data_IF_873853808394
#
_entry.id   IF_873853808394
#
_cell.length_a   1.000
_cell.length_b   1.000
_cell.length_c   1.000
_cell.angle_alpha   90.00
_cell.angle_beta   90.00
_cell.angle_gamma   90.00
#
_symmetry.space_group_name_H-M   'P 1'
#
loop_
_entity.id
_entity.type
_entity.pdbx_description
1 polymer ?
#
# COMPACT_ATOMS: atom_id res chain seq x y z
N UNK A 1 13.50 -27.57 -38.40
CA UNK A 1 14.37 -26.87 -37.90
C UNK A 1 13.99 -25.31 -37.08
N UNK A 2 13.73 -24.73 -37.88
CA UNK A 2 13.32 -23.00 -37.42
C UNK A 2 12.64 -23.01 -36.01
N UNK A 3 11.80 -24.41 -35.90
CA UNK A 3 11.05 -24.16 -35.02
C UNK A 3 11.96 -25.10 -33.37
N UNK A 4 13.20 -25.68 -33.72
CA UNK A 4 13.84 -26.05 -32.78
C UNK A 4 14.80 -24.90 -32.68
N UNK A 5 15.09 -24.06 -32.99
CA UNK A 5 16.06 -22.77 -32.77
C UNK A 5 15.29 -21.95 -31.84
N UNK A 6 13.73 -21.64 -32.26
CA UNK A 6 13.19 -20.74 -31.36
C UNK A 6 13.03 -20.88 -30.20
N UNK A 7 12.60 -22.75 -30.03
CA UNK A 7 12.59 -22.93 -28.78
C UNK A 7 13.71 -23.19 -27.67
N UNK A 8 15.04 -23.12 -28.45
CA UNK A 8 15.96 -23.36 -27.48
C UNK A 8 16.49 -22.18 -26.87
N UNK A 9 16.25 -20.93 -27.95
CA UNK A 9 16.63 -19.54 -27.45
C UNK A 9 15.25 -19.30 -26.10
N UNK A 10 14.19 -19.37 -26.49
CA UNK A 10 13.32 -19.38 -25.66
C UNK A 10 13.39 -19.76 -24.17
N UNK A 11 14.03 -20.95 -23.87
CA UNK A 11 14.19 -21.93 -23.13
C UNK A 11 15.60 -21.60 -22.03
N UNK A 12 16.64 -20.80 -23.08
CA UNK A 12 18.01 -20.42 -22.34
C UNK A 12 17.36 -19.06 -21.73
N UNK A 13 16.87 -17.94 -22.43
CA UNK A 13 16.24 -17.01 -21.77
C UNK A 13 15.79 -17.33 -20.60
N UNK A 14 14.94 -18.02 -20.73
CA UNK A 14 13.89 -18.46 -19.56
C UNK A 14 14.60 -19.34 -18.17
N UNK A 15 15.74 -20.34 -18.46
CA UNK A 15 16.65 -20.12 -17.44
C UNK A 15 17.68 -19.36 -17.05
N UNK A 16 18.27 -18.48 -17.96
CA UNK A 16 18.91 -17.48 -17.50
C UNK A 16 18.21 -16.13 -16.50
N UNK A 17 16.77 -16.07 -16.79
CA UNK A 17 16.11 -15.26 -16.33
C UNK A 17 15.77 -15.69 -14.51
N UNK A 18 15.05 -17.30 -14.72
CA UNK A 18 14.91 -17.92 -13.70
C UNK A 18 15.43 -18.20 -12.66
N UNK A 19 16.87 -18.68 -13.15
CA UNK A 19 17.37 -19.58 -12.21
C UNK A 19 19.14 -18.47 -11.91
N UNK A 20 19.74 -17.39 -12.23
CA UNK A 20 20.80 -16.80 -12.35
C UNK A 20 20.56 -15.64 -11.82
N UNK A 21 21.50 -15.27 -11.16
CA UNK A 21 21.88 -13.71 -10.77
C UNK A 21 22.93 -13.65 -10.66
N UNK A 22 23.58 -12.41 -9.84
CA UNK A 22 25.01 -12.13 -9.64
C UNK A 22 25.37 -13.06 -8.95
N UNK A 23 24.91 -13.24 -7.75
CA UNK A 23 25.70 -14.54 -6.86
C UNK A 23 25.38 -16.46 -7.16
N UNK A 24 24.89 -16.02 -8.35
CA UNK A 24 24.50 -17.73 -8.67
C UNK A 24 24.35 -17.62 -10.24
N UNK A 25 25.48 -17.07 -10.89
CA UNK A 25 25.94 -17.47 -12.24
C UNK A 25 25.93 -18.53 -12.82
N UNK A 26 25.95 -19.10 -14.33
CA UNK A 26 25.39 -20.25 -14.85
C UNK A 26 26.70 -20.50 -15.66
N UNK A 27 27.58 -21.53 -15.98
CA UNK A 27 28.41 -22.00 -16.93
C UNK A 27 27.62 -22.62 -18.17
N UNK A 28 28.72 -22.56 -19.25
CA UNK A 28 27.95 -23.09 -20.42
C UNK A 28 27.32 -24.79 -20.09
N UNK A 29 27.94 -25.16 -18.98
CA UNK A 29 27.73 -26.59 -18.90
C UNK A 29 26.50 -26.85 -18.01
N UNK A 30 26.12 -25.92 -17.28
CA UNK A 30 24.91 -25.86 -16.71
C UNK A 30 23.57 -25.67 -17.65
N UNK A 31 23.90 -24.65 -18.25
CA UNK A 31 22.92 -24.63 -19.74
C UNK A 31 22.93 -25.57 -20.48
N UNK A 32 23.78 -26.35 -20.88
CA UNK A 32 23.90 -27.74 -21.76
C UNK A 32 22.60 -28.73 -20.65
N UNK A 33 23.02 -28.99 -19.79
CA UNK A 33 22.40 -29.67 -19.00
C UNK A 33 21.04 -29.47 -18.83
N UNK A 34 20.46 -28.10 -18.96
CA UNK A 34 19.24 -27.62 -18.43
C UNK A 34 18.36 -28.23 -19.99
N UNK A 35 19.27 -27.42 -21.21
CA UNK A 35 18.39 -27.41 -22.57
C UNK A 35 18.58 -29.19 -22.77
N UNK A 36 19.46 -29.89 -22.44
CA UNK A 36 19.10 -31.37 -22.53
C UNK A 36 18.24 -32.07 -22.05
N UNK A 37 18.58 -31.78 -20.90
CA UNK A 37 17.27 -32.04 -19.48
C UNK A 37 15.69 -31.94 -20.17
N UNK A 38 15.22 -30.70 -20.95
CA UNK A 38 14.06 -30.46 -21.20
C UNK A 38 14.25 -31.11 -23.20
N UNK A 39 15.20 -31.99 -23.96
CA UNK A 39 14.83 -32.60 -24.50
C UNK A 39 15.76 -31.97 -26.19
N UNK A 40 16.08 -30.65 -25.61
CA UNK A 40 16.63 -29.31 -26.18
C UNK A 40 18.50 -29.70 -27.04
N UNK A 41 18.38 -30.42 -27.57
CA UNK A 41 19.92 -30.98 -27.53
C UNK A 41 21.17 -29.83 -27.83
N UNK A 42 21.73 -29.43 -27.17
CA UNK A 42 22.85 -28.21 -27.67
C UNK A 42 24.43 -29.10 -27.37
N UNK A 43 25.32 -27.92 -27.72
CA UNK A 43 26.35 -27.91 -28.00
C UNK A 43 27.56 -26.17 -27.65
N UNK A 44 28.46 -26.41 -26.86
CA UNK A 44 28.51 -25.17 -26.49
C UNK A 44 28.79 -24.03 -27.42
N UNK A 45 29.11 -24.46 -28.88
CA UNK A 45 28.89 -23.05 -30.08
C UNK A 45 27.25 -22.63 -30.27
N UNK A 46 26.57 -23.49 -29.89
CA UNK A 46 25.10 -23.19 -29.88
C UNK A 46 25.01 -22.14 -28.86
N UNK A 47 25.37 -22.67 -27.70
CA UNK A 47 24.88 -21.36 -26.72
C UNK A 47 25.34 -20.29 -26.78
N UNK A 48 26.87 -20.37 -26.93
CA UNK A 48 27.65 -18.83 -27.35
C UNK A 48 26.44 -18.50 -28.32
N UNK A 49 26.32 -18.73 -29.46
CA UNK A 49 25.83 -17.81 -30.38
C UNK A 49 23.89 -17.57 -29.93
N UNK A 50 23.12 -18.98 -29.07
CA UNK A 50 21.99 -17.63 -28.72
C UNK A 50 22.55 -16.99 -28.03
N UNK A 51 23.32 -17.23 -27.16
CA UNK A 51 23.98 -16.09 -25.93
C UNK A 51 24.10 -14.46 -26.55
N UNK A 52 24.58 -14.76 -27.51
CA UNK A 52 25.21 -13.27 -28.42
C UNK A 52 23.98 -13.05 -28.89
N UNK A 53 22.95 -13.59 -29.67
CA UNK A 53 21.69 -13.26 -30.69
C UNK A 53 20.42 -11.99 -29.26
N UNK A 54 20.87 -13.12 -28.26
CA UNK A 54 19.99 -12.15 -27.28
C UNK A 54 20.09 -11.20 -26.25
N UNK A 55 21.75 -11.39 -26.55
CA UNK A 55 22.55 -9.52 -25.80
C UNK A 55 22.27 -9.10 -26.80
N UNK A 56 22.88 -9.26 -28.37
CA UNK A 56 22.36 -8.36 -29.87
C UNK A 56 20.76 -7.94 -29.92
N UNK A 57 19.62 -8.79 -29.18
CA UNK A 57 18.36 -8.42 -29.13
C UNK A 57 18.33 -7.44 -28.15
N UNK A 58 19.06 -6.74 -26.92
CA UNK A 58 19.13 -5.93 -25.70
C UNK A 58 18.54 -6.27 -24.52
N UNK A 59 18.79 -7.70 -24.46
CA UNK A 59 18.65 -8.82 -23.52
C UNK A 59 19.99 -8.44 -22.62
N UNK A 60 20.20 -8.21 -21.53
CA UNK A 60 21.35 -7.89 -20.52
C UNK A 60 21.53 -9.13 -19.79
N UNK A 61 22.73 -9.50 -20.47
CA UNK A 61 23.13 -10.67 -20.10
C UNK A 61 24.26 -10.50 -19.85
N UNK A 62 25.16 -10.47 -18.44
CA UNK A 62 26.29 -10.05 -17.81
C UNK A 62 26.81 -11.36 -18.43
N UNK A 63 28.29 -11.35 -18.84
CA UNK A 63 29.61 -12.58 -19.16
C UNK A 63 30.84 -12.29 -18.63
N UNK A 64 30.60 -13.15 -17.30
CA UNK A 64 31.46 -12.73 -16.64
C UNK A 64 33.07 -14.23 -16.93
N UNK A 65 33.69 -13.58 -17.68
CA UNK A 65 35.26 -14.43 -17.83
C UNK A 65 36.04 -15.20 -17.09
N UNK A 66 36.08 -16.49 -17.48
CA UNK A 66 37.07 -17.24 -16.07
C UNK A 66 37.29 -18.38 -17.27
N UNK A 67 38.06 -18.98 -16.76
CA UNK A 67 38.34 -20.30 -17.41
C UNK A 67 37.06 -21.14 -17.99
N UNK A 68 35.94 -21.08 -17.68
CA UNK A 68 34.73 -21.69 -18.03
C UNK A 68 33.93 -20.40 -17.84
N UNK A 69 34.03 -19.78 -18.97
CA UNK A 69 32.70 -18.49 -19.17
C UNK A 69 31.27 -18.73 -18.36
N UNK A 70 30.72 -17.37 -17.25
CA UNK A 70 29.66 -18.14 -16.78
C UNK A 70 28.68 -16.61 -17.05
N UNK A 71 27.44 -16.52 -16.98
CA UNK A 71 26.52 -16.03 -17.50
C UNK A 71 25.31 -16.21 -16.65
N UNK A 72 24.99 -14.60 -16.39
CA UNK A 72 23.59 -14.46 -15.37
C UNK A 72 22.83 -13.21 -16.34
N UNK A 73 21.60 -13.21 -15.88
CA UNK A 73 20.57 -11.94 -15.94
C UNK A 73 20.95 -11.11 -15.31
N UNK A 74 21.29 -9.85 -15.88
CA UNK A 74 22.21 -8.28 -15.67
C UNK A 74 21.02 -7.61 -14.86
N UNK A 75 20.05 -7.66 -15.96
CA UNK A 75 19.18 -6.57 -15.30
C UNK A 75 17.56 -6.67 -15.20
N UNK A 76 16.64 -7.03 -14.85
CA UNK A 76 15.18 -7.11 -14.37
C UNK A 76 14.48 -6.17 -14.22
N UNK A 77 13.13 -6.05 -14.28
CA UNK A 77 11.92 -5.27 -14.79
C UNK A 77 11.99 -4.18 -13.13
N UNK A 78 12.41 -5.59 -11.95
CA UNK A 78 12.42 -4.70 -10.74
C UNK A 78 13.65 -5.32 -9.96
N UNK A 79 14.86 -4.29 -9.13
CA UNK A 79 15.50 -4.57 -8.46
C UNK A 79 15.61 -5.42 -7.39
N UNK A 80 16.16 -6.02 -6.59
CA UNK A 80 16.24 -6.90 -5.48
C UNK A 80 15.42 -6.10 -4.37
N UNK A 81 15.69 -5.28 -3.75
CA UNK A 81 15.50 -4.17 -2.71
C UNK A 81 14.38 -3.51 -3.19
N UNK A 82 13.87 -3.20 -4.47
CA UNK A 82 12.26 -2.98 -5.10
C UNK A 82 11.67 -4.31 -4.82
N UNK A 83 11.61 -5.24 -5.13
CA UNK A 83 10.71 -6.29 -4.92
C UNK A 83 11.06 -6.40 -2.77
N UNK A 84 11.58 -6.61 -2.78
CA UNK A 84 11.69 -6.74 -0.96
C UNK A 84 10.69 -5.83 -0.19
N UNK A 85 10.83 -4.75 -1.10
CA UNK A 85 9.97 -3.49 -0.32
C UNK A 85 8.31 -3.75 -0.83
N UNK A 86 8.51 -4.47 -1.92
CA UNK A 86 6.96 -4.18 -2.41
C UNK A 86 6.37 -5.56 -1.72
N UNK A 87 7.26 -6.85 -1.50
CA UNK A 87 6.72 -8.05 -0.55
C UNK A 87 6.54 -7.75 0.67
N UNK A 88 7.53 -6.54 1.43
CA UNK A 88 7.39 -6.85 2.64
C UNK A 88 5.66 -5.60 2.93
N UNK A 89 5.29 -4.71 1.95
CA UNK A 89 4.11 -4.00 2.20
C UNK A 89 2.63 -5.06 1.52
N UNK A 90 2.70 -6.14 0.59
CA UNK A 90 2.01 -6.81 0.40
C UNK A 90 2.08 -7.97 2.04
N UNK A 91 3.28 -7.64 2.54
CA UNK A 91 3.14 -9.22 3.84
C UNK A 91 2.12 -8.30 4.97
N UNK A 92 3.16 -6.80 5.35
CA UNK A 92 2.31 -5.81 5.83
C UNK A 92 1.06 -5.84 6.04
N UNK A 93 0.32 -5.66 5.14
CA UNK A 93 -0.92 -5.06 4.67
C UNK A 93 -1.87 -5.57 5.43
N UNK A 94 -2.61 -4.46 6.66
CA UNK A 94 -3.93 -5.09 7.02
C UNK A 94 -5.31 -5.65 6.57
N UNK A 95 -5.07 -4.98 5.27
CA UNK A 95 -6.45 -5.10 4.55
C UNK A 95 -6.28 -6.53 3.50
N UNK A 96 -5.24 -6.86 3.02
CA UNK A 96 -5.32 -8.18 2.29
C UNK A 96 -4.91 -9.66 3.17
N UNK A 97 -6.25 -10.21 2.81
CA UNK A 97 -6.27 -11.54 3.16
C UNK A 97 -4.94 -12.06 3.55
N UNK A 98 -4.57 -13.29 4.10
CA UNK A 98 -3.81 -13.70 4.55
C UNK A 98 -3.25 -14.56 3.03
N UNK A 99 -4.42 -15.21 2.63
CA UNK A 99 -4.11 -16.10 1.47
C UNK A 99 -3.81 -14.87 -0.29
N UNK A 100 -4.91 -13.92 0.04
CA UNK A 100 -4.42 -13.06 -1.42
C UNK A 100 -2.91 -12.83 -0.77
N UNK A 101 -2.55 -12.48 0.05
CA UNK A 101 -0.86 -11.97 0.76
C UNK A 101 0.30 -13.24 -0.06
N UNK A 102 -0.51 -13.95 0.30
CA UNK A 102 0.68 -15.46 -0.28
C UNK A 102 0.44 -15.29 -2.17
N UNK A 103 -0.41 -15.23 -2.53
CA UNK A 103 -0.94 -15.51 -4.12
C UNK A 103 0.09 -14.41 -4.47
N UNK A 104 0.04 -12.97 -4.06
CA UNK A 104 0.56 -11.95 -4.09
C UNK A 104 2.18 -12.04 -4.46
N UNK A 105 3.04 -12.46 -3.27
CA UNK A 105 4.04 -12.67 -3.08
C UNK A 105 4.95 -13.35 -3.43
N UNK A 106 3.98 -14.57 -3.93
CA UNK A 106 4.52 -15.92 -5.32
C UNK A 106 4.66 -15.21 -6.50
N UNK A 107 3.65 -14.26 -6.65
CA UNK A 107 3.58 -13.75 -8.43
C UNK A 107 5.25 -12.58 -7.86
N UNK A 108 5.26 -11.76 -7.37
CA UNK A 108 6.25 -10.94 -7.46
C UNK A 108 7.31 -12.03 -7.08
N UNK A 109 7.62 -13.26 -6.57
CA UNK A 109 8.58 -14.06 -6.36
C UNK A 109 8.98 -14.40 -7.69
N UNK A 110 7.92 -14.18 -9.07
CA UNK A 110 8.49 -15.03 -9.93
C UNK A 110 9.25 -13.64 -11.43
N UNK A 111 9.27 -12.40 -10.75
CA UNK A 111 10.00 -11.16 -11.23
C UNK A 111 11.28 -11.59 -11.02
N UNK A 112 11.77 -12.42 -10.00
CA UNK A 112 13.17 -12.56 -9.49
C UNK A 112 13.66 -14.09 -9.74
N UNK A 113 15.45 -14.34 -9.72
CA UNK A 113 15.48 -15.64 -9.54
C UNK A 113 14.94 -16.37 -8.17
N UNK A 114 14.94 -17.42 -8.93
CA UNK A 114 14.90 -18.76 -7.90
C UNK A 114 15.15 -18.48 -6.58
N UNK A 115 16.12 -18.27 -6.77
CA UNK A 115 17.75 -17.91 -5.36
C UNK A 115 17.17 -16.97 -4.64
N UNK A 116 17.17 -15.67 -5.51
CA UNK A 116 16.32 -13.89 -4.59
C UNK A 116 14.87 -14.75 -3.94
N UNK A 117 14.01 -14.94 -4.98
CA UNK A 117 12.76 -15.63 -5.06
C UNK A 117 13.02 -16.16 -3.37
N UNK A 118 13.71 -17.52 -2.56
CA UNK A 118 12.93 -17.67 -1.66
C UNK A 118 13.81 -16.99 -0.37
N UNK A 119 14.83 -16.24 -0.93
CA UNK A 119 15.00 -15.50 0.49
C UNK A 119 13.71 -14.15 0.82
N UNK A 120 12.72 -13.96 -0.75
CA UNK A 120 11.86 -13.46 -0.14
C UNK A 120 10.51 -14.38 0.30
N UNK A 121 10.47 -14.90 0.36
CA UNK A 121 9.45 -15.87 0.94
C UNK A 121 9.98 -16.04 2.31
N UNK A 122 11.08 -16.17 2.68
CA UNK A 122 11.79 -16.73 3.52
C UNK A 122 11.40 -15.54 4.97
N UNK A 123 11.60 -14.18 4.30
CA UNK A 123 11.21 -12.55 4.86
C UNK A 123 10.27 -12.64 5.29
N UNK A 124 8.98 -12.49 4.20
CA UNK A 124 7.65 -12.26 3.92
C UNK A 124 7.00 -13.43 5.29
N UNK A 125 7.59 -14.30 5.68
CA UNK A 125 6.88 -15.49 6.12
C UNK A 125 7.31 -15.43 8.28
N UNK A 126 8.20 -13.89 8.17
CA UNK A 126 8.19 -13.41 9.66
C UNK A 126 7.44 -12.41 9.90
N UNK A 127 6.27 -12.00 8.91
CA UNK A 127 5.59 -10.94 9.13
C UNK A 127 4.00 -11.94 9.97
N UNK A 128 4.42 -11.47 11.42
CA UNK A 128 3.09 -12.14 11.76
C UNK A 128 1.86 -11.03 11.97
N UNK A 129 1.45 -10.82 11.27
CA UNK A 129 0.63 -9.24 11.32
C UNK A 129 -1.13 -10.04 11.11
N UNK A 130 -1.67 -9.88 12.33
CA UNK A 130 -3.49 -10.40 11.99
C UNK A 130 -4.07 -9.70 10.31
N UNK A 131 -4.34 -10.91 10.13
CA UNK A 131 -4.50 -10.80 8.67
C UNK A 131 -6.29 -11.00 8.52
N UNK A 132 -7.03 -9.94 8.05
CA UNK A 132 -8.33 -9.93 7.53
C UNK A 132 -8.55 -11.30 6.70
N UNK A 133 -10.15 -11.80 7.23
CA UNK A 133 -10.62 -13.01 6.07
C UNK A 133 -11.43 -12.63 5.06
N UNK A 134 -11.61 -11.18 4.74
CA UNK A 134 -12.59 -10.86 3.65
C UNK A 134 -11.69 -10.74 2.60
N UNK A 135 -12.26 -11.50 1.74
CA UNK A 135 -11.93 -11.55 0.16
C UNK A 135 -12.54 -10.59 -0.52
N UNK A 136 -13.72 -10.22 -0.11
CA UNK A 136 -14.65 -9.05 -1.23
C UNK A 136 -13.85 -7.76 -1.09
N UNK A 137 -12.80 -7.43 -0.59
CA UNK A 137 -12.84 -6.15 -0.19
C UNK A 137 -12.25 -5.22 -2.19
N UNK A 138 -11.70 -6.65 -2.76
CA UNK A 138 -10.87 -6.07 -4.29
C UNK A 138 -11.83 -6.18 -5.02
N UNK A 139 -12.99 -6.69 -4.68
CA UNK A 139 -14.14 -6.37 -5.58
C UNK A 139 -15.15 -5.27 -4.99
N UNK A 140 -15.14 -4.76 -3.70
CA UNK A 140 -16.00 -3.62 -3.58
C UNK A 140 -14.65 -2.57 -3.92
N UNK A 141 -13.41 -1.91 -3.92
CA UNK A 141 -12.04 -1.35 -4.11
C UNK A 141 -12.80 -1.35 -5.90
N UNK A 142 -12.75 -2.24 -6.62
CA UNK A 142 -13.03 -2.13 -7.72
C UNK A 142 -13.97 -1.37 -8.30
N UNK A 143 -15.57 -2.20 -7.71
CA UNK A 143 -16.38 -1.14 -7.78
C UNK A 143 -16.93 0.37 -7.52
N UNK A 144 -16.08 0.51 -6.54
CA UNK A 144 -15.99 1.79 -6.62
C UNK A 144 -14.78 3.03 -7.18
N UNK A 145 -13.91 2.58 -7.84
CA UNK A 145 -13.01 2.65 -8.33
C UNK A 145 -14.08 2.87 -9.79
N UNK A 146 -14.81 1.99 -10.62
CA UNK A 146 -15.40 2.35 -11.55
C UNK A 146 -16.36 3.03 -11.41
N UNK A 147 -17.55 3.30 -10.33
CA UNK A 147 -18.09 4.28 -10.23
C UNK A 147 -17.85 5.80 -9.89
N UNK A 148 -16.53 6.08 -9.18
CA UNK A 148 -15.61 7.31 -9.45
C UNK A 148 -15.72 7.55 -11.12
N UNK A 149 -14.71 6.41 -11.82
CA UNK A 149 -14.94 7.23 -13.31
C UNK A 149 -15.93 6.96 -14.11
N UNK A 150 -17.21 6.66 -13.66
CA UNK A 150 -18.30 6.92 -14.28
C UNK A 150 -19.20 7.83 -13.88
N UNK A 151 -18.42 8.50 -12.52
CA UNK A 151 -19.58 9.71 -12.47
C UNK A 151 -20.60 9.17 -11.66
N UNK A 152 -20.79 7.44 -11.07
CA UNK A 152 -22.33 6.97 -10.80
C UNK A 152 -22.00 6.83 -9.12
N UNK A 153 -23.14 7.26 -8.70
CA UNK A 153 -23.96 6.78 -7.02
C UNK A 153 -23.63 5.29 -6.74
N UNK A 154 -23.02 5.08 -6.03
CA UNK A 154 -23.11 3.63 -4.92
C UNK A 154 -24.07 3.65 -4.43
N UNK A 155 -24.54 2.53 -4.24
CA UNK A 155 -25.34 2.25 -2.33
C UNK A 155 -24.71 0.58 -1.98
N UNK A 156 -24.37 0.84 -0.54
CA UNK A 156 -23.97 -0.03 0.60
C UNK A 156 -24.89 0.05 1.57
N UNK A 157 -24.28 -1.47 2.19
CA UNK A 157 -24.42 -1.20 3.82
C UNK A 157 -23.16 -1.08 4.40
N UNK A 158 -23.36 -0.68 5.50
CA UNK A 158 -22.58 -1.09 6.33
C UNK A 158 -22.40 -1.43 7.65
N UNK A 159 -21.25 -1.97 8.13
CA UNK A 159 -21.46 -3.15 9.28
C UNK A 159 -20.13 -2.61 10.10
N UNK A 160 -20.38 -2.97 11.72
CA UNK A 160 -19.93 -2.87 12.62
C UNK A 160 -19.93 -4.38 14.14
N UNK A 161 -18.89 -4.26 14.80
CA UNK A 161 -18.81 -5.60 15.42
C UNK A 161 -18.79 -5.40 16.78
N UNK A 162 -20.05 -6.33 17.08
CA UNK A 162 -20.33 -6.49 18.73
C UNK A 162 -19.05 -7.02 19.64
N UNK A 163 -19.47 -6.56 21.03
CA UNK A 163 -18.34 -7.21 21.56
C UNK A 163 -17.99 -8.84 22.20
N UNK A 164 -19.19 -9.59 20.99
CA UNK A 164 -18.91 -10.88 20.89
C UNK A 164 -18.51 -10.96 19.39
N UNK A 165 -17.73 -9.97 18.93
CA UNK A 165 -16.98 -10.03 17.43
C UNK A 165 -17.85 -10.77 16.81
N UNK A 166 -19.28 -10.72 16.19
CA UNK A 166 -20.04 -10.98 15.19
C UNK A 166 -20.17 -9.45 14.84
N UNK A 167 -20.44 -9.40 13.17
CA UNK A 167 -20.65 -8.56 12.46
C UNK A 167 -22.06 -8.18 12.28
N UNK A 168 -22.35 -7.22 12.51
CA UNK A 168 -23.91 -6.83 12.74
C UNK A 168 -23.72 -5.00 11.71
N UNK A 169 -24.88 -5.41 11.11
CA UNK A 169 -25.36 -3.96 10.13
C UNK A 169 -25.55 -2.83 10.98
N UNK A 170 -24.85 -1.79 10.85
CA UNK A 170 -25.49 -0.82 11.32
C UNK A 170 -26.45 0.16 11.02
N UNK A 171 -27.37 0.57 11.88
CA UNK A 171 -28.52 0.91 11.74
C UNK A 171 -29.34 0.47 10.91
N UNK A 172 -29.26 -0.80 11.67
CA UNK A 172 -30.33 -1.99 11.07
C UNK A 172 -30.07 -2.36 9.47
N UNK A 173 -29.46 -2.51 9.37
CA UNK A 173 -29.07 -2.53 7.57
C UNK A 173 -29.48 -0.94 6.44
N UNK A 174 -29.34 -0.46 6.88
CA UNK A 174 -29.56 1.15 6.02
C UNK A 174 -28.81 0.81 5.22
N UNK A 175 -29.23 1.20 3.88
CA UNK A 175 -29.09 1.65 2.76
C UNK A 175 -28.26 2.88 2.56
N UNK A 176 -26.85 2.83 2.42
CA UNK A 176 -26.29 4.57 2.25
C UNK A 176 -26.08 4.44 1.20
N UNK A 177 -26.44 5.68 0.40
CA UNK A 177 -26.51 6.15 -0.64
C UNK A 177 -25.38 7.71 -0.97
N UNK A 178 -24.42 6.90 -2.03
CA UNK A 178 -23.28 7.98 -1.16
C UNK A 178 -22.48 8.26 -3.54
N UNK A 179 -22.32 9.75 -3.15
CA UNK A 179 -21.64 9.97 -4.77
C UNK A 179 -20.13 9.73 -4.47
N UNK A 180 -19.35 8.77 -4.88
CA UNK A 180 -18.13 8.51 -4.64
C UNK A 180 -17.62 9.36 -4.95
N UNK A 181 -16.29 10.34 -4.45
CA UNK A 181 -14.98 11.25 -5.33
C UNK A 181 -13.71 10.79 -5.11
N UNK A 182 -13.35 9.75 -3.95
CA UNK A 182 -11.98 9.23 -4.02
C UNK A 182 -11.97 7.99 -3.50
N UNK A 183 -10.91 7.36 -3.70
CA UNK A 183 -10.35 6.27 -2.65
C UNK A 183 -9.21 6.66 -1.96
N UNK A 184 -9.34 6.93 -0.46
CA UNK A 184 -7.36 7.08 0.00
C UNK A 184 -7.12 5.96 0.87
N UNK A 185 -5.90 5.60 0.86
CA UNK A 185 -5.40 4.48 1.73
C UNK A 185 -4.45 5.10 2.46
N UNK A 186 -5.02 5.50 4.04
CA UNK A 186 -4.73 5.93 5.59
C UNK A 186 -4.31 4.76 6.19
N UNK A 187 -3.68 4.38 7.16
CA UNK A 187 -3.58 4.04 8.14
C UNK A 187 -3.83 2.55 7.96
N UNK A 188 -3.50 2.07 6.93
CA UNK A 188 -3.31 0.37 6.53
C UNK A 188 -4.65 -0.08 6.38
N UNK A 189 -5.54 1.04 5.63
CA UNK A 189 -6.91 0.84 5.14
C UNK A 189 -6.81 1.96 3.87
N UNK A 190 -8.32 1.31 3.33
CA UNK A 190 -8.64 2.04 2.21
C UNK A 190 -10.15 2.50 2.61
N UNK A 191 -10.25 4.17 2.64
CA UNK A 191 -11.47 4.96 2.54
C UNK A 191 -12.29 5.29 1.50
N UNK A 192 -13.60 5.01 1.75
CA UNK A 192 -14.15 5.50 0.55
C UNK A 192 -14.64 7.13 0.90
N UNK A 193 -14.33 8.32 0.39
CA UNK A 193 -14.66 9.68 0.61
C UNK A 193 -16.09 9.84 -0.37
N UNK A 194 -16.57 10.56 -0.06
CA UNK A 194 -17.71 10.93 -1.07
C UNK A 194 -18.72 11.53 -0.54
N UNK A 195 -19.90 12.34 -1.26
CA UNK A 195 -20.86 13.11 -0.56
C UNK A 195 -22.17 12.10 -0.22
N UNK A 196 -22.59 11.79 1.02
CA UNK A 196 -23.26 10.79 1.76
C UNK A 196 -25.07 11.63 1.68
N UNK A 197 -25.97 11.43 0.95
CA UNK A 197 -27.12 11.69 0.78
C UNK A 197 -27.99 11.04 2.31
N UNK A 198 -27.59 10.61 3.37
CA UNK A 198 -27.87 10.40 4.46
C UNK A 198 -27.69 11.54 5.17
N UNK A 199 -26.36 11.94 4.83
CA UNK A 199 -25.87 12.74 6.35
C UNK A 199 -25.82 14.36 6.07
N UNK A 200 -26.29 14.66 4.40
CA UNK A 200 -26.32 15.77 3.42
C UNK A 200 -25.12 16.61 3.57
N UNK A 201 -23.58 15.60 3.42
CA UNK A 201 -22.15 16.23 3.87
C UNK A 201 -21.12 15.42 3.18
N UNK A 202 -19.90 15.92 3.00
CA UNK A 202 -19.01 14.84 2.70
C UNK A 202 -18.65 14.04 3.69
N UNK A 203 -18.54 12.65 3.47
CA UNK A 203 -18.58 11.48 4.72
C UNK A 203 -17.03 10.95 4.37
N UNK A 204 -16.96 9.55 4.92
CA UNK A 204 -15.58 8.57 4.58
C UNK A 204 -16.10 7.51 5.43
N UNK A 205 -16.17 5.92 4.64
CA UNK A 205 -16.30 5.47 4.94
C UNK A 205 -15.38 4.14 5.01
N UNK A 206 -14.78 3.13 5.86
CA UNK A 206 -13.78 2.01 5.98
C UNK A 206 -14.66 1.03 4.94
N UNK A 207 -13.57 1.15 3.65
CA UNK A 207 -14.25 -0.17 2.43
C UNK A 207 -13.98 -1.44 3.01
N UNK A 208 -13.55 -1.57 4.01
CA UNK A 208 -13.32 -3.23 4.37
C UNK A 208 -14.74 -3.79 5.49
N UNK A 209 -15.68 -2.58 6.24
CA UNK A 209 -16.73 -2.68 6.71
C UNK A 209 -18.13 -2.23 5.74
N UNK A 210 -17.89 -2.43 4.10
CA UNK A 210 -18.78 -2.16 3.11
C UNK A 210 -19.52 -3.46 2.82
N UNK A 211 -20.66 -3.51 2.80
CA UNK A 211 -20.94 -4.58 2.04
C UNK A 211 -22.47 -4.98 1.06
N UNK A 212 -22.71 -5.44 0.47
CA UNK A 212 -23.83 -5.73 -0.64
C UNK A 212 -23.53 -4.52 -1.55
N UNK A 213 -22.17 -3.64 -2.06
CA UNK A 213 -21.92 -2.31 -3.02
C UNK A 213 -22.68 -2.58 -4.05
N UNK A 214 -23.56 -1.58 -4.39
CA UNK A 214 -24.22 -1.81 -5.76
C UNK A 214 -24.19 -0.06 -6.46
N UNK A 215 -23.45 -0.05 -7.80
CA UNK A 215 -23.48 0.83 -8.77
C UNK A 215 -24.69 1.43 -9.15
N UNK A 216 -25.16 2.33 -8.80
CA UNK A 216 -26.72 3.12 -9.25
C UNK A 216 -26.57 3.57 -10.71
N UNK A 217 -27.77 3.29 -11.53
CA UNK A 217 -27.88 3.65 -13.00
C UNK A 217 -27.80 5.08 -12.94
N UNK A 218 -27.95 5.65 -11.71
CA UNK A 218 -28.11 7.63 -11.54
C UNK A 218 -26.35 8.05 -11.57
N UNK A 219 -26.63 8.93 -11.96
CA UNK A 219 -25.06 9.48 -12.55
C UNK A 219 -25.09 10.86 -11.07
N UNK A 220 -24.10 11.71 -10.90
CA UNK A 220 -23.83 12.76 -9.74
C UNK A 220 -22.82 14.05 -10.88
N UNK A 221 -23.10 15.05 -10.51
CA UNK A 221 -21.85 15.87 -10.82
C UNK A 221 -21.22 15.90 -9.32
N UNK A 222 -19.48 15.35 -9.95
CA UNK A 222 -18.61 16.00 -8.69
C UNK A 222 -18.61 17.79 -8.61
N UNK A 223 -18.62 18.01 -6.90
CA UNK A 223 -17.91 19.73 -6.76
C UNK A 223 -16.27 19.69 -7.34
N UNK A 224 -16.36 20.24 -8.40
CA UNK A 224 -14.88 20.69 -8.99
C UNK A 224 -14.11 21.26 -7.66
N UNK A 225 -14.05 22.22 -7.18
CA UNK A 225 -13.74 22.79 -6.09
C UNK A 225 -13.30 22.16 -4.96
N UNK A 226 -13.97 20.61 -4.32
CA UNK A 226 -13.80 20.00 -3.23
C UNK A 226 -12.25 19.75 -3.43
N UNK A 227 -11.27 19.82 -2.50
CA UNK A 227 -10.35 19.23 -2.45
C UNK A 227 -10.17 18.61 -1.34
N UNK A 228 -10.19 16.99 -1.99
CA UNK A 228 -9.92 15.78 -1.15
C UNK A 228 -8.41 15.47 -0.65
N UNK A 229 -7.79 16.41 -1.14
CA UNK A 229 -6.42 16.02 -0.21
C UNK A 229 -6.30 17.13 0.95
N UNK A 230 -6.40 18.05 0.96
CA UNK A 230 -7.04 19.12 2.08
C UNK A 230 -8.53 18.35 2.99
N UNK A 231 -9.41 18.20 2.43
CA UNK A 231 -10.12 17.15 3.27
C UNK A 231 -9.70 15.84 4.41
N UNK A 232 -8.79 15.36 3.51
CA UNK A 232 -8.08 14.19 4.26
C UNK A 232 -7.17 14.71 5.29
N UNK A 233 -6.47 15.59 4.85
CA UNK A 233 -5.45 16.15 5.67
C UNK A 233 -5.84 16.39 7.00
N UNK A 234 -7.02 17.39 7.23
CA UNK A 234 -7.91 17.79 8.34
C UNK A 234 -8.73 16.97 9.43
N UNK A 235 -8.14 15.87 8.74
CA UNK A 235 -8.94 14.34 9.70
C UNK A 235 -7.72 13.38 9.79
N UNK A 236 -7.51 13.46 11.09
CA UNK A 236 -6.69 12.80 12.21
C UNK A 236 -7.36 11.37 12.00
N UNK A 237 -6.39 9.88 11.55
CA UNK A 237 -7.29 8.85 11.15
C UNK A 237 -8.33 8.37 10.97
N UNK A 238 -8.85 9.46 9.69
CA UNK A 238 -10.65 9.34 9.21
C UNK A 238 -11.21 9.33 9.95
N UNK A 239 -11.18 9.96 10.98
CA UNK A 239 -12.67 10.10 12.13
C UNK A 239 -12.95 11.46 11.99
N UNK A 240 -14.35 11.92 11.61
CA UNK A 240 -14.98 12.38 11.43
C UNK A 240 -15.81 13.40 12.71
N UNK A 241 -15.09 14.94 12.60
CA UNK A 241 -15.92 15.42 13.75
C UNK A 241 -16.29 16.48 12.23
N UNK A 242 -17.86 17.00 13.28
CA UNK A 242 -18.20 17.89 12.47
C UNK A 242 -17.63 19.28 11.80
N UNK A 243 -16.63 20.07 12.34
CA UNK A 243 -15.80 21.27 12.28
C UNK A 243 -14.42 21.44 11.88
N UNK A 244 -13.70 21.99 11.39
CA UNK A 244 -12.08 22.15 11.40
C UNK A 244 -12.29 23.49 12.21
N UNK A 245 -10.73 23.43 13.10
CA UNK A 245 -10.54 24.30 13.75
C UNK A 245 -9.19 24.89 14.19
N UNK A 246 -8.61 25.64 13.91
CA UNK A 246 -7.45 26.19 13.76
C UNK A 246 -7.08 25.52 15.59
N UNK A 247 -5.97 25.40 15.58
CA UNK A 247 -4.92 24.74 16.90
C UNK A 247 -3.97 25.13 16.94
N UNK A 248 -3.47 25.44 17.57
CA UNK A 248 -1.85 25.99 18.09
C UNK A 248 -1.26 25.22 19.44
N UNK A 249 -0.22 24.08 19.00
CA UNK A 249 0.36 23.37 19.63
C UNK A 249 1.75 24.03 19.99
N UNK A 250 2.09 23.45 21.65
CA UNK A 250 3.09 23.85 22.42
C UNK A 250 4.18 22.58 22.10
N UNK A 251 5.08 22.23 21.43
CA UNK A 251 5.93 21.19 21.06
C UNK A 251 6.97 20.89 21.43
N UNK A 252 7.75 19.88 22.14
CA UNK A 252 9.00 19.70 22.39
C UNK A 252 9.90 19.55 21.45
N UNK A 253 11.35 20.23 20.88
CA UNK A 253 12.16 20.21 19.71
C UNK A 253 12.12 19.22 19.33
N UNK A 254 12.44 17.91 20.10
CA UNK A 254 12.66 16.53 19.80
C UNK A 254 11.35 16.30 18.80
N UNK A 255 10.35 16.61 18.75
CA UNK A 255 8.95 16.00 17.87
C UNK A 255 8.87 17.14 17.13
N UNK A 256 9.68 18.00 16.25
CA UNK A 256 10.00 18.59 15.56
C UNK A 256 9.17 17.56 14.08
N UNK A 257 10.27 16.72 13.95
CA UNK A 257 10.36 15.59 12.68
C UNK A 257 8.88 14.78 12.87
N UNK A 258 8.58 14.40 13.73
CA UNK A 258 7.14 13.97 14.17
C UNK A 258 5.83 15.06 13.52
N UNK A 259 6.30 16.03 14.24
CA UNK A 259 4.66 17.51 13.01
C UNK A 259 5.19 17.64 11.90
N UNK A 260 6.50 17.46 11.18
CA UNK A 260 6.75 17.19 9.59
C UNK A 260 6.15 16.28 9.16
N UNK A 261 6.39 15.35 9.97
CA UNK A 261 5.87 13.56 9.48
C UNK A 261 4.41 14.02 9.72
N UNK A 262 3.62 14.42 9.71
CA UNK A 262 2.02 14.28 10.24
C UNK A 262 1.96 15.41 9.56
N UNK A 263 1.99 16.67 9.54
CA UNK A 263 1.74 17.52 8.77
C UNK A 263 2.21 18.09 7.51
N UNK A 264 3.29 17.57 7.24
CA UNK A 264 4.14 18.02 6.18
C UNK A 264 4.93 19.21 6.44
N UNK A 265 5.99 19.74 5.81
CA UNK A 265 6.85 20.43 6.24
C UNK A 265 6.34 21.76 5.98
N UNK A 266 5.48 22.30 4.96
CA UNK A 266 4.83 23.40 4.98
C UNK A 266 3.81 23.76 6.53
N UNK A 267 4.39 23.38 7.46
CA UNK A 267 3.09 23.49 8.27
C UNK A 267 3.57 24.82 9.36
N UNK A 268 2.49 26.00 9.25
CA UNK A 268 3.55 26.85 10.08
C UNK A 268 4.10 26.57 11.15
N UNK A 269 5.45 26.68 11.80
CA UNK A 269 6.02 26.61 12.91
C UNK A 269 6.59 28.20 13.66
N UNK A 270 6.66 28.45 14.69
CA UNK A 270 7.98 29.42 15.55
C UNK A 270 8.43 28.81 16.87
N UNK A 271 9.35 29.65 16.82
CA UNK A 271 10.49 28.99 18.01
C UNK A 271 9.59 29.65 18.99
N UNK A 272 9.61 28.79 20.38
CA UNK A 272 8.56 29.58 21.69
C UNK A 272 9.88 29.94 22.74
N UNK A 273 10.55 28.44 23.00
CA UNK A 273 11.78 28.87 24.17
C UNK A 273 13.27 28.28 23.56
N UNK A 274 13.96 28.02 24.38
CA UNK A 274 15.01 27.06 23.93
C UNK A 274 14.73 25.38 23.63
N UNK A 275 13.27 25.21 24.85
CA UNK A 275 13.26 23.49 24.49
C UNK A 275 11.72 23.35 23.97
N UNK A 276 11.11 24.42 23.41
CA UNK A 276 9.85 24.39 22.42
C UNK A 276 9.84 25.10 21.24
N UNK A 277 8.57 24.68 20.21
CA UNK A 277 8.52 25.05 19.48
C UNK A 277 6.90 25.14 19.35
N UNK A 278 6.17 26.41 18.64
CA UNK A 278 4.79 26.21 18.54
C UNK A 278 4.58 26.02 16.74
N UNK A 279 3.63 25.29 16.61
CA UNK A 279 2.54 24.82 15.23
C UNK A 279 1.29 25.12 15.33
N UNK A 280 1.01 25.39 14.75
CA UNK A 280 -0.66 25.93 14.01
C UNK A 280 -1.10 25.09 12.54
N UNK A 281 -1.67 24.45 13.09
CA UNK A 281 -2.91 23.09 12.33
C UNK A 281 -3.85 23.37 12.07
N UNK A 282 -4.67 23.17 11.06
CA UNK A 282 -6.26 23.03 10.94
C UNK A 282 -6.35 21.80 10.98
N UNK A 283 -7.28 21.51 12.07
CA UNK A 283 -7.80 20.00 12.59
C UNK A 283 -9.18 19.65 12.56
N UNK A 284 -9.87 18.52 12.33
CA UNK A 284 -11.21 17.88 13.10
C UNK A 284 -10.79 18.26 14.63
N UNK A 285 -11.47 18.38 15.51
CA UNK A 285 -10.95 18.41 17.25
C UNK A 285 -11.92 16.72 17.42
N UNK A 286 -11.31 15.58 16.93
CA UNK A 286 -12.18 14.48 17.20
C UNK A 286 -11.54 14.08 18.25
N UNK A 287 -11.75 13.04 18.90
CA UNK A 287 -11.28 11.72 19.67
C UNK A 287 -9.94 11.76 19.64
N UNK A 288 -10.35 10.98 18.22
CA UNK A 288 -8.47 10.90 17.88
C UNK A 288 -7.53 11.71 17.98
N UNK A 289 -7.82 13.02 17.26
CA UNK A 289 -6.86 14.02 17.52
C UNK A 289 -6.18 13.87 18.94
N UNK A 290 -7.38 14.27 19.68
CA UNK A 290 -7.27 14.48 21.00
C UNK A 290 -6.39 12.99 21.83
N UNK A 291 -6.60 11.79 21.42
CA UNK A 291 -5.72 10.80 21.73
C UNK A 291 -4.16 10.75 21.27
N UNK A 292 -4.41 11.42 19.77
CA UNK A 292 -2.87 11.57 19.31
C UNK A 292 -1.97 12.41 20.19
N UNK A 293 -2.79 13.91 20.38
CA UNK A 293 -1.88 14.50 21.45
C UNK A 293 -1.68 13.78 22.47
N UNK A 294 -2.73 12.49 23.15
CA UNK A 294 -2.16 12.20 24.63
C UNK A 294 -0.66 11.41 24.46
N UNK A 295 -0.45 10.70 23.43
CA UNK A 295 0.07 9.94 22.52
C UNK A 295 1.84 10.66 23.19
N UNK A 296 1.75 11.61 23.50
CA UNK A 296 3.37 12.38 23.69
C UNK A 296 3.06 12.71 25.18
N UNK A 297 2.00 12.18 25.63
CA UNK A 297 2.43 12.80 27.37
C UNK A 297 2.71 14.28 27.83
N UNK A 298 2.32 14.68 27.10
CA UNK A 298 2.51 16.19 27.52
C UNK A 298 3.62 16.69 26.55
N UNK A 299 4.92 16.31 26.07
CA UNK A 299 5.40 16.71 25.04
C UNK A 299 4.89 17.30 23.83
N UNK A 300 3.72 17.26 23.15
CA UNK A 300 2.48 18.08 22.96
C UNK A 300 1.72 18.66 23.35
N UNK A 301 1.22 19.83 23.46
CA UNK A 301 -0.02 20.19 24.24
C UNK A 301 -0.82 21.41 23.47
N UNK A 302 -1.64 21.39 23.83
CA UNK A 302 -2.99 22.40 23.26
C UNK A 302 -2.72 23.80 23.93
N UNK A 303 -2.28 24.72 23.16
CA UNK A 303 -2.42 26.18 23.95
C UNK A 303 -3.41 26.85 23.37
N UNK A 304 -3.92 26.82 22.41
CA UNK A 304 -5.14 27.63 22.00
C UNK A 304 -5.85 26.49 20.18
N UNK A 305 -7.05 26.67 20.49
CA UNK A 305 -8.76 27.78 21.07
C UNK A 305 -8.64 27.07 22.49
N UNK A 306 -9.21 27.83 23.50
CA UNK A 306 -9.29 27.16 24.97
C UNK A 306 -10.55 26.22 24.83
N UNK A 307 -11.17 26.04 23.85
CA UNK A 307 -12.55 25.26 24.22
C UNK A 307 -11.60 23.94 23.67
N UNK A 308 -10.67 24.11 22.78
CA UNK A 308 -9.57 22.38 22.72
C UNK A 308 -8.85 22.00 23.45
N UNK A 309 -8.87 22.85 24.67
CA UNK A 309 -8.00 23.09 26.21
C UNK A 309 -8.71 22.11 27.03
N UNK A 310 -10.02 22.80 27.00
CA UNK A 310 -11.13 22.03 28.12
C UNK A 310 -11.69 20.87 28.27
N UNK A 311 -11.96 20.62 26.32
CA UNK A 311 -12.08 19.30 26.08
C UNK A 311 -10.88 18.29 26.31
N UNK A 312 -9.82 18.63 26.51
CA UNK A 312 -8.60 17.78 26.36
C UNK A 312 -8.69 17.34 27.46
N UNK A 313 -8.63 18.47 28.81
CA UNK A 313 -9.23 18.31 30.52
C UNK A 313 -10.11 17.35 30.39
N UNK A 314 -11.51 17.70 29.93
CA UNK A 314 -12.47 16.77 30.33
C UNK A 314 -12.32 15.59 30.04
N UNK A 315 -11.57 15.29 28.93
CA UNK A 315 -11.24 13.79 28.91
C UNK A 315 -10.15 13.15 29.26
N UNK A 316 -9.05 13.89 29.66
CA UNK A 316 -8.04 13.34 30.90
C UNK A 316 -8.86 13.22 32.24
N UNK A 317 -9.80 13.77 32.97
CA UNK A 317 -10.53 13.62 33.52
C UNK A 317 -11.27 12.15 33.78
N UNK A 318 -11.67 11.79 32.25
CA UNK A 318 -11.96 10.60 32.20
C UNK A 318 -11.37 9.20 32.72
N UNK A 319 -10.49 9.79 32.89
CA UNK A 319 -8.81 8.21 32.99
C UNK A 319 -8.25 8.26 34.49
N UNK A 320 -8.92 9.32 35.49
CA UNK A 320 -8.75 9.58 36.96
C UNK A 320 -10.10 9.14 37.83
#
# INVERSE_FOLDING_TARGET
MQNSTNMRILELLRFLYERTDENHPATVSDIIAHLNGKGIQSVRQTVYADTNALIDAGIDIVVVKSTQNQYFMGSRLFEYPELKMLTDAVASSKIISAKKSEELVQKLCRLTSTHQAEQLRQLASLSSRVKPDNEQVYYIIDAIQTAILEKRQIQFQYYEYTPEKKRVLKHGGYLYKLDPYALEWKNDHYYLIGFSHKHQRMAHFRVDRLSGIKILPSGFTPDEDFDVAGYTNKIVDMFAADRTVSVELLCENKLMKTIIDHYGEAVPTRTYDEEHFTANIEVDPSGTFYGWVFKFMGGIQIIAPQECIEEMKRIAHRFL
#
